data_IF_305664656922
#
_entry.id   IF_305664656922
#
_cell.length_a   1.000
_cell.length_b   1.000
_cell.length_c   1.000
_cell.angle_alpha   90.00
_cell.angle_beta   90.00
_cell.angle_gamma   90.00
#
_symmetry.space_group_name_H-M   'P 1'
#
loop_
_entity.id
_entity.type
_entity.pdbx_description
1 polymer ?
#
# COMPACT_ATOMS: atom_id res chain seq x y z
N UNK A 1 12.52 -7.23 12.10
CA UNK A 1 11.08 -7.67 12.42
C UNK A 1 10.73 -6.89 11.10
N UNK A 2 9.87 -8.22 10.34
CA UNK A 2 9.20 -7.74 8.64
C UNK A 2 8.26 -6.19 9.09
N UNK A 3 8.22 -5.40 8.32
CA UNK A 3 7.25 -4.55 8.14
C UNK A 3 6.85 -4.91 6.63
N UNK A 4 5.51 -4.16 6.24
CA UNK A 4 4.89 -3.81 5.09
C UNK A 4 4.41 -2.80 5.06
N UNK A 5 3.70 -2.41 3.39
CA UNK A 5 2.93 -1.29 3.25
C UNK A 5 2.33 -1.61 1.60
N UNK A 6 1.13 -1.16 1.62
CA UNK A 6 0.53 -1.12 0.61
C UNK A 6 1.14 0.22 -0.56
N UNK A 7 1.46 -0.39 -1.68
CA UNK A 7 1.94 0.70 -2.59
C UNK A 7 1.18 1.12 -3.88
N UNK A 8 1.09 1.76 -4.84
CA UNK A 8 0.21 2.30 -5.39
C UNK A 8 0.64 2.91 -6.87
N UNK A 9 0.44 2.55 -7.70
CA UNK A 9 0.75 3.26 -9.25
C UNK A 9 -0.33 4.85 -9.72
N UNK A 10 -1.15 4.98 -9.28
CA UNK A 10 -2.49 5.71 -9.92
C UNK A 10 -3.27 6.63 -9.00
N UNK A 11 -2.86 7.17 -7.91
CA UNK A 11 -3.93 7.80 -6.71
C UNK A 11 -2.81 9.04 -6.79
N UNK A 12 -3.40 9.99 -7.05
CA UNK A 12 -3.14 11.56 -6.74
C UNK A 12 -3.46 11.93 -5.95
N UNK A 13 -2.94 11.67 -5.03
CA UNK A 13 -3.02 12.07 -2.93
C UNK A 13 -0.79 12.59 -3.37
N UNK A 14 -1.33 14.21 -2.82
CA UNK A 14 -0.05 14.47 -2.09
C UNK A 14 0.15 14.46 -1.23
N UNK A 15 1.36 15.04 -0.72
CA UNK A 15 1.82 15.25 0.77
C UNK A 15 1.70 16.71 1.09
N UNK A 16 1.94 17.63 2.23
CA UNK A 16 1.93 18.94 2.53
C UNK A 16 2.78 19.63 1.79
N UNK A 17 3.75 19.18 0.61
CA UNK A 17 4.51 20.08 0.29
C UNK A 17 4.34 19.85 -1.41
N UNK A 18 2.98 18.88 -2.19
CA UNK A 18 2.59 18.82 -3.11
C UNK A 18 3.76 17.77 -3.61
N UNK A 19 3.74 17.10 -3.42
CA UNK A 19 4.81 15.81 -3.72
C UNK A 19 3.82 14.60 -3.88
N UNK A 20 4.13 13.98 -4.80
CA UNK A 20 2.62 12.30 -5.13
C UNK A 20 3.33 11.40 -3.80
N UNK A 21 2.27 11.06 -3.48
CA UNK A 21 2.63 9.51 -2.50
C UNK A 21 1.86 8.71 -3.03
N UNK A 22 2.65 7.66 -3.09
CA UNK A 22 2.43 6.26 -4.52
C UNK A 22 2.64 5.43 -3.06
N UNK A 23 2.43 5.56 -1.89
CA UNK A 23 2.47 4.73 -0.46
C UNK A 23 1.86 5.00 0.63
N UNK A 24 1.43 3.88 1.66
CA UNK A 24 1.11 4.31 2.89
C UNK A 24 2.19 4.09 3.96
N UNK A 25 1.91 4.08 4.94
CA UNK A 25 2.90 3.74 6.06
C UNK A 25 3.01 2.32 6.16
N UNK A 26 4.72 2.37 6.71
CA UNK A 26 4.74 1.06 7.19
C UNK A 26 4.62 0.54 8.19
N UNK A 27 3.85 -1.02 8.23
CA UNK A 27 3.92 -1.24 9.95
C UNK A 27 4.02 -2.43 9.85
N UNK A 28 3.85 -3.23 11.01
CA UNK A 28 4.63 -4.50 11.03
C UNK A 28 3.58 -5.66 10.58
N UNK A 29 4.34 -6.81 10.24
CA UNK A 29 4.10 -7.37 9.58
C UNK A 29 3.61 -8.69 10.46
N UNK A 30 2.18 -8.26 10.79
CA UNK A 30 0.96 -9.36 11.76
C UNK A 30 -0.10 -9.30 10.80
N UNK A 31 -0.71 -10.65 11.09
CA UNK A 31 -1.83 -11.44 10.44
C UNK A 31 -2.98 -10.07 9.95
N UNK A 32 -2.88 -9.34 11.06
CA UNK A 32 -4.01 -8.80 10.92
C UNK A 32 -3.77 -7.22 9.51
N UNK A 33 -2.46 -6.80 9.92
CA UNK A 33 -2.13 -5.73 8.65
C UNK A 33 -2.04 -6.31 7.70
N UNK A 34 -1.64 -7.69 7.45
CA UNK A 34 -1.44 -8.46 6.26
C UNK A 34 -3.10 -8.44 5.07
N UNK A 35 -3.96 -9.09 6.56
CA UNK A 35 -5.02 -8.95 6.09
C UNK A 35 -6.05 -7.40 5.83
N UNK A 36 -5.65 -7.27 6.84
CA UNK A 36 -6.52 -5.68 5.93
C UNK A 36 -5.85 -4.60 4.88
N UNK A 37 -4.50 -4.64 4.68
CA UNK A 37 -3.70 -4.33 4.04
C UNK A 37 -3.99 -5.34 1.82
N UNK A 38 -4.38 -6.66 2.06
CA UNK A 38 -4.69 -7.42 1.13
C UNK A 38 -6.09 -6.66 0.90
N UNK A 39 -7.00 -6.73 1.57
CA UNK A 39 -8.40 -6.21 1.11
C UNK A 39 -8.08 -5.47 0.34
N UNK A 40 -7.27 -3.91 0.91
CA UNK A 40 -7.21 -2.67 0.26
C UNK A 40 -6.98 -3.01 -0.77
N UNK A 41 -5.58 -3.62 -1.41
CA UNK A 41 -5.25 -4.19 -2.70
C UNK A 41 -5.82 -4.65 -3.66
N UNK A 42 -6.62 -5.43 -3.12
CA UNK A 42 -7.48 -6.44 -3.99
C UNK A 42 -8.43 -5.08 -4.62
N UNK A 43 -9.05 -4.46 -3.86
CA UNK A 43 -9.98 -3.59 -4.18
C UNK A 43 -9.31 -2.72 -4.82
N UNK A 44 -8.17 -2.16 -4.86
CA UNK A 44 -7.62 -0.83 -5.64
C UNK A 44 -7.33 -1.40 -6.77
N UNK A 45 -6.69 -2.96 -6.75
CA UNK A 45 -6.92 -3.56 -8.42
C UNK A 45 -8.19 -4.02 -9.15
N UNK A 46 -8.90 -3.70 -8.10
CA UNK A 46 -10.33 -4.26 -8.89
C UNK A 46 -11.13 -2.88 -9.63
N UNK A 47 -11.17 -2.08 -8.88
CA UNK A 47 -11.42 -0.55 -9.20
C UNK A 47 -10.68 0.16 -10.29
N UNK A 48 -9.11 -0.05 -10.52
CA UNK A 48 -8.35 0.80 -11.08
C UNK A 48 -7.54 0.02 -12.13
N UNK A 49 -8.03 -1.29 -12.34
CA UNK A 49 -6.74 -2.38 -13.21
C UNK A 49 -5.75 -3.18 -12.21
N UNK A 50 -5.90 -4.35 -12.61
CA UNK A 50 -5.00 -4.94 -12.48
C UNK A 50 -3.51 -4.21 -12.17
N UNK A 51 -2.91 -5.22 -11.31
CA UNK A 51 -1.58 -4.60 -10.53
C UNK A 51 -1.14 -3.06 -10.50
N UNK A 52 -1.97 -2.69 -10.35
CA UNK A 52 -2.39 -0.88 -9.90
C UNK A 52 -2.08 -0.48 -8.70
N UNK A 53 -2.29 -1.69 -7.37
CA UNK A 53 -1.67 -1.99 -6.09
C UNK A 53 -0.83 -3.03 -5.57
N UNK A 54 -0.35 -2.91 -5.01
CA UNK A 54 0.70 -4.13 -4.63
C UNK A 54 1.23 -3.72 -2.76
N UNK A 55 1.34 -4.80 -2.34
CA UNK A 55 2.12 -4.63 -0.95
C UNK A 55 3.46 -4.40 -1.10
N UNK A 56 4.31 -3.80 -0.08
CA UNK A 56 5.98 -3.85 -0.18
C UNK A 56 5.85 -4.54 1.19
N UNK A 57 6.97 -5.55 1.27
CA UNK A 57 7.84 -5.98 2.23
C UNK A 57 9.35 -5.33 2.44
N UNK A 58 9.59 -5.37 3.81
CA UNK A 58 10.79 -4.75 4.06
C UNK A 58 11.51 -5.62 5.38
N UNK A 59 12.65 -5.67 5.84
CA UNK A 59 13.17 -6.02 7.20
C UNK A 59 13.64 -4.61 7.75
N UNK A 60 13.18 -4.36 9.18
CA UNK A 60 13.59 -3.46 9.77
C UNK A 60 14.46 -4.35 11.34
#
# INVERSE_FOLDING_TARGET
MNEIRLAWSIVGRENLIDEPIQAGLWCPDIPRNRQDLTIIMESGNEAYGPDTHWIEEREA
#
